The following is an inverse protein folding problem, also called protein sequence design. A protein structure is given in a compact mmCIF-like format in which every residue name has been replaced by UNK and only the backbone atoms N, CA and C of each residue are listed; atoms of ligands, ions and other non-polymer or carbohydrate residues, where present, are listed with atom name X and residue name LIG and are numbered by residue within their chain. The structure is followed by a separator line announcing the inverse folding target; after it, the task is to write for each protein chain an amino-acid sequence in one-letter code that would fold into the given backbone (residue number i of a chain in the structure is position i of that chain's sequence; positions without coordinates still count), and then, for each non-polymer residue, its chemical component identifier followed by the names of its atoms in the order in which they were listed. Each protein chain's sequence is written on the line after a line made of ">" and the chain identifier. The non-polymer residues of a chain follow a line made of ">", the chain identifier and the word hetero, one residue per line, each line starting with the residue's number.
data_IF_672540027886
#
_entry.id   IF_672540027886
#
_cell.length_a   1.000
_cell.length_b   1.000
_cell.length_c   1.000
_cell.angle_alpha   90.00
_cell.angle_beta   90.00
_cell.angle_gamma   90.00
#
_symmetry.space_group_name_H-M   'P 1'
#
loop_
_entity.id
_entity.type
_entity.pdbx_description
1 polymer ?
#
# COMPACT_ATOMS: atom_id res chain seq x y z
N UNK A 1 -1.09 25.62 12.78
CA UNK A 1 0.68 26.17 13.18
C UNK A 1 1.21 25.77 14.35
N UNK A 2 0.67 25.80 15.12
CA UNK A 2 1.24 25.96 16.38
C UNK A 2 1.51 24.01 17.00
N UNK A 3 0.01 23.40 16.25
CA UNK A 3 0.08 22.10 16.99
C UNK A 3 0.83 21.33 15.73
N UNK A 4 0.82 21.69 14.84
CA UNK A 4 2.10 21.41 13.82
C UNK A 4 3.71 20.85 14.29
N UNK A 5 4.04 22.47 14.96
CA UNK A 5 5.34 22.39 15.20
C UNK A 5 5.35 21.64 16.64
N UNK A 6 4.20 21.79 17.80
CA UNK A 6 4.62 20.85 19.09
C UNK A 6 4.60 19.06 18.08
N UNK A 7 3.79 18.57 17.29
CA UNK A 7 3.84 16.94 17.41
C UNK A 7 5.11 16.96 16.81
N UNK A 8 5.84 17.63 15.84
CA UNK A 8 6.68 17.47 15.12
C UNK A 8 7.92 17.95 16.18
N UNK A 9 8.11 18.36 17.26
CA UNK A 9 9.04 18.60 18.15
C UNK A 9 8.71 17.17 18.96
N UNK A 10 7.82 16.67 19.57
CA UNK A 10 7.55 15.49 19.59
C UNK A 10 8.35 14.16 18.47
N UNK A 11 8.54 14.62 17.50
CA UNK A 11 8.97 13.24 16.82
C UNK A 11 7.90 12.48 15.92
N UNK A 12 6.70 12.99 15.91
CA UNK A 12 5.47 12.32 15.21
C UNK A 12 5.57 12.06 14.02
N UNK A 13 6.74 12.77 13.37
CA UNK A 13 6.85 12.82 11.86
C UNK A 13 7.71 12.64 11.41
N UNK A 14 8.26 11.71 12.22
CA UNK A 14 10.11 11.30 11.92
C UNK A 14 9.89 9.95 11.13
N UNK A 15 10.78 10.06 10.20
CA UNK A 15 10.84 8.79 9.22
C UNK A 15 10.89 7.43 9.98
N UNK A 16 11.75 7.37 10.31
CA UNK A 16 12.29 6.67 11.68
C UNK A 16 10.91 5.29 12.42
N UNK A 17 9.89 6.66 12.38
CA UNK A 17 8.53 5.80 12.95
C UNK A 17 7.56 5.33 11.89
N UNK A 18 7.37 5.37 10.70
CA UNK A 18 7.29 5.04 9.73
C UNK A 18 7.70 4.31 9.59
N UNK A 19 5.80 2.78 9.59
CA UNK A 19 6.50 1.57 8.84
C UNK A 19 6.05 1.01 7.57
N UNK A 20 6.84 0.30 7.02
CA UNK A 20 6.98 0.35 5.42
C UNK A 20 5.33 -0.67 5.24
N UNK A 21 5.17 -0.13 4.07
CA UNK A 21 3.78 -0.98 3.43
C UNK A 21 4.22 -2.63 2.84
N UNK A 22 3.21 -3.09 3.15
CA UNK A 22 3.30 -5.22 2.70
C UNK A 22 3.35 -4.63 0.83
N UNK A 23 4.53 -5.40 0.71
CA UNK A 23 4.59 -5.34 -1.02
C UNK A 23 3.63 -6.09 -1.36
N UNK A 24 2.81 -7.04 -0.57
CA UNK A 24 1.53 -8.31 -1.60
C UNK A 24 0.62 -7.67 -0.37
N UNK A 25 -0.05 -6.90 -0.08
CA UNK A 25 -0.92 -6.61 0.74
C UNK A 25 -2.35 -8.01 -0.04
N UNK A 26 -3.11 -8.51 1.39
CA UNK A 26 -4.28 -9.49 0.91
C UNK A 26 -5.03 -8.65 0.95
N UNK A 27 -5.23 -8.02 2.32
CA UNK A 27 -6.47 -7.16 2.76
C UNK A 27 -6.03 -5.62 3.15
N UNK A 28 -7.06 -4.88 2.74
CA UNK A 28 -7.12 -3.40 2.98
C UNK A 28 -8.10 -2.86 3.56
N UNK A 29 -7.67 -1.90 4.73
CA UNK A 29 -8.77 -1.76 5.46
C UNK A 29 -8.88 -0.22 4.55
N UNK A 30 -10.34 0.60 4.51
CA UNK A 30 -10.49 1.58 4.34
C UNK A 30 -11.67 2.51 4.95
N UNK A 31 -10.76 3.72 5.44
CA UNK A 31 -11.64 4.70 6.35
C UNK A 31 -12.48 5.71 6.03
N UNK A 32 -12.92 5.64 5.22
CA UNK A 32 -13.67 6.73 4.42
C UNK A 32 -15.68 7.51 4.44
N UNK A 33 -16.08 7.71 3.90
CA UNK A 33 -17.62 7.90 3.70
C UNK A 33 -17.80 6.97 3.06
N UNK A 34 -19.20 6.20 2.96
CA UNK A 34 -19.65 5.17 2.23
C UNK A 34 -20.29 5.86 0.47
N UNK A 35 -20.59 7.37 0.35
CA UNK A 35 -21.33 7.61 -0.50
C UNK A 35 -20.18 8.48 -1.66
N UNK A 36 -18.75 8.55 -1.56
CA UNK A 36 -17.74 9.55 -1.59
C UNK A 36 -17.38 9.06 -2.89
N UNK A 37 -17.19 9.78 -3.77
CA UNK A 37 -16.25 9.52 -5.11
C UNK A 37 -14.71 8.74 -4.57
N UNK A 38 -14.37 8.66 -3.57
CA UNK A 38 -12.98 8.56 -3.21
C UNK A 38 -13.37 6.59 -3.18
N UNK A 39 -14.41 6.34 -2.54
CA UNK A 39 -14.48 4.76 -2.00
C UNK A 39 -14.39 4.12 -3.79
N UNK A 40 -14.87 4.71 -4.78
CA UNK A 40 -15.53 4.28 -6.11
C UNK A 40 -14.18 4.47 -6.98
N UNK A 41 -13.41 5.65 -6.48
CA UNK A 41 -11.69 5.57 -7.80
C UNK A 41 -11.04 4.67 -6.76
N UNK A 42 -11.16 4.62 -5.21
CA UNK A 42 -10.04 3.09 -5.05
C UNK A 42 -10.51 1.86 -5.41
N UNK A 43 -11.80 1.51 -5.07
CA UNK A 43 -12.38 0.16 -5.88
C UNK A 43 -11.93 -0.33 -7.35
N UNK A 44 -12.13 0.94 -8.40
CA UNK A 44 -12.03 0.96 -9.60
C UNK A 44 -10.11 0.60 -9.86
N UNK A 45 -9.50 1.22 -9.06
CA UNK A 45 -8.00 0.94 -9.44
C UNK A 45 -8.02 -0.65 -8.80
N UNK A 46 -7.87 -0.79 -7.50
CA UNK A 46 -7.77 -2.35 -6.66
C UNK A 46 -8.25 -3.54 -8.01
N UNK A 47 -9.67 -3.08 -8.50
CA UNK A 47 -10.13 -4.20 -9.09
C UNK A 47 -9.32 -4.24 -10.53
N UNK A 48 -8.69 -3.61 -10.94
CA UNK A 48 -7.81 -3.61 -12.23
C UNK A 48 -6.88 -3.68 -12.05
N UNK A 49 -5.76 -3.26 -10.99
CA UNK A 49 -4.02 -3.37 -10.31
C UNK A 49 -3.96 -4.99 -9.94
N UNK A 50 -4.75 -4.85 -9.02
CA UNK A 50 -4.06 -6.39 -7.80
C UNK A 50 -5.68 -6.63 -7.14
N UNK A 51 -5.64 -8.37 -6.94
CA UNK A 51 -6.62 -8.84 -6.32
C UNK A 51 -7.06 -9.09 -4.88
N UNK A 52 -6.94 -7.85 -4.74
CA UNK A 52 -6.96 -7.72 -3.08
C UNK A 52 -8.35 -7.62 -2.25
N UNK A 53 -8.65 -7.78 -1.69
CA UNK A 53 -9.83 -7.77 -0.25
C UNK A 53 -10.25 -6.77 0.17
N UNK A 54 -10.51 -5.78 -0.21
CA UNK A 54 -10.87 -3.94 0.97
C UNK A 54 -12.13 -4.12 1.22
N UNK A 55 -12.01 -3.84 2.82
CA UNK A 55 -12.64 -3.72 4.13
C UNK A 55 -13.21 -2.07 4.07
N UNK A 56 -14.54 -2.04 3.98
CA UNK A 56 -14.69 -0.15 4.27
C UNK A 56 -15.47 0.22 5.34
N UNK A 57 -14.50 0.75 6.31
CA UNK A 57 -14.90 1.57 7.40
C UNK A 57 -15.94 2.64 7.10
N UNK A 58 -17.28 3.24 7.62
CA UNK A 58 -17.90 4.31 7.37
C UNK A 58 -17.66 5.09 8.62
N UNK A 59 -16.68 6.26 7.59
CA UNK A 59 -16.43 7.47 8.74
C UNK A 59 -17.36 8.92 8.13
N UNK A 60 -17.27 9.61 8.78
CA UNK A 60 -17.25 11.42 8.50
C UNK A 60 -15.87 11.54 8.06
N UNK A 61 -15.72 12.46 6.85
CA UNK A 61 -14.35 12.80 6.45
C UNK A 61 -14.57 14.46 6.19
N UNK A 62 -15.72 14.97 7.02
CA UNK A 62 -15.80 16.42 6.93
C UNK A 62 -16.48 17.01 8.54
N UNK A 63 -16.43 18.15 9.13
CA UNK A 63 -17.21 18.64 9.61
C UNK A 63 -16.14 18.21 11.30
N UNK A 64 -16.81 18.48 12.28
CA UNK A 64 -16.08 18.62 13.82
C UNK A 64 -16.21 17.00 14.21
N UNK A 65 -16.85 16.53 14.27
CA UNK A 65 -17.44 15.09 14.11
C UNK A 65 -16.74 14.14 13.60
N UNK A 66 -15.70 14.54 12.48
CA UNK A 66 -15.12 13.44 11.77
C UNK A 66 -14.17 12.43 12.46
N UNK A 67 -13.02 13.73 13.23
CA UNK A 67 -12.34 13.10 13.91
C UNK A 67 -12.36 11.56 14.51
N UNK A 68 -13.19 12.42 15.91
CA UNK A 68 -13.89 10.57 16.61
C UNK A 68 -14.32 9.78 15.81
N UNK A 69 -14.79 9.53 14.32
CA UNK A 69 -14.75 8.46 13.26
C UNK A 69 -14.10 8.08 13.01
N UNK A 70 -13.08 8.90 12.09
CA UNK A 70 -11.94 8.37 11.67
C UNK A 70 -10.93 7.25 12.70
N UNK A 71 -11.22 8.55 13.60
CA UNK A 71 -9.92 7.63 14.98
C UNK A 71 -10.49 5.93 15.43
N UNK A 72 -12.37 5.83 15.37
CA UNK A 72 -12.80 4.44 15.94
C UNK A 72 -12.67 3.72 14.57
N UNK A 73 -12.38 4.44 13.42
CA UNK A 73 -12.21 2.90 12.19
C UNK A 73 -10.24 2.71 11.84
N UNK A 74 -9.45 3.12 12.35
CA UNK A 74 -8.30 3.31 12.61
C UNK A 74 -8.67 1.96 14.09
N UNK A 75 -9.09 2.03 15.05
CA UNK A 75 -9.18 1.41 15.99
C UNK A 75 -9.86 0.25 15.88
N UNK A 76 -10.84 0.14 15.03
CA UNK A 76 -11.59 -0.64 14.33
C UNK A 76 -10.64 -2.41 13.93
N UNK A 77 -9.68 -1.46 12.74
CA UNK A 77 -8.93 -2.74 12.31
C UNK A 77 -7.66 -2.57 13.11
N UNK A 78 -7.04 -1.92 13.55
CA UNK A 78 -6.35 -2.69 14.72
C UNK A 78 -6.65 -3.19 15.77
N UNK A 79 -7.91 -3.15 16.31
CA UNK A 79 -8.56 -4.47 17.43
C UNK A 79 -8.67 -5.80 16.08
N UNK A 80 -9.23 -5.89 15.39
CA UNK A 80 -9.79 -6.86 14.28
C UNK A 80 -8.38 -7.65 13.73
N UNK A 81 -6.99 -6.81 13.18
CA UNK A 81 -5.84 -7.13 13.02
C UNK A 81 -6.00 -7.97 11.61
N UNK A 82 -7.27 -8.03 10.57
CA UNK A 82 -7.50 -8.75 10.10
C UNK A 82 -6.91 -7.69 8.39
N UNK A 83 -7.00 -6.42 8.44
CA UNK A 83 -6.15 -5.67 7.16
C UNK A 83 -4.63 -5.86 7.44
N UNK A 84 -3.94 -5.41 6.52
CA UNK A 84 -2.75 -5.36 6.36
C UNK A 84 -1.73 -4.16 6.32
N UNK A 85 -3.15 -3.09 5.59
CA UNK A 85 -2.67 -1.24 5.95
C UNK A 85 -4.26 -0.87 5.81
N UNK A 86 -3.95 0.12 6.15
CA UNK A 86 -5.47 1.30 6.46
C UNK A 86 -4.97 2.49 5.21
N UNK A 87 -6.38 2.67 4.56
CA UNK A 87 -6.08 4.28 4.00
C UNK A 87 -7.34 4.79 4.49
N UNK A 88 -6.85 6.43 5.11
CA UNK A 88 -8.03 7.18 5.52
C UNK A 88 -8.02 8.22 3.89
N UNK A 89 -8.85 8.22 3.64
CA UNK A 89 -9.09 9.39 2.55
C UNK A 89 -10.52 9.82 2.59
N UNK A 90 -10.70 10.94 1.55
CA UNK A 90 -11.80 11.72 1.50
C UNK A 90 -12.25 12.07 -0.06
N UNK A 91 -13.37 12.17 -0.24
CA UNK A 91 -13.91 12.60 -1.64
C UNK A 91 -13.98 13.83 -2.00
N UNK A 92 -13.32 15.17 -2.65
CA UNK A 92 -13.41 16.12 -3.27
C UNK A 92 -13.95 16.81 -1.51
N UNK A 93 -14.51 18.17 -1.87
CA UNK A 93 -14.59 19.30 -1.20
C UNK A 93 -13.68 20.30 -0.58
N UNK A 94 -14.09 21.04 0.02
CA UNK A 94 -13.30 22.39 0.29
C UNK A 94 -12.33 22.19 0.99
N UNK A 95 -11.08 23.48 0.72
CA UNK A 95 -10.16 23.50 1.98
C UNK A 95 -10.78 23.12 2.96
N UNK A 96 -12.16 24.01 4.02
CA UNK A 96 -12.51 24.01 4.70
C UNK A 96 -12.62 22.61 5.98
N UNK A 97 -12.93 21.64 4.93
CA UNK A 97 -13.03 20.27 4.51
C UNK A 97 -11.85 19.28 5.23
N UNK A 98 -11.04 19.99 4.92
CA UNK A 98 -9.78 19.24 5.62
C UNK A 98 -9.43 19.44 6.71
N UNK A 99 -10.04 20.40 7.55
CA UNK A 99 -9.57 21.11 9.11
C UNK A 99 -9.96 19.98 9.68
N UNK A 100 -10.49 18.70 9.56
CA UNK A 100 -10.77 17.74 10.43
C UNK A 100 -9.70 16.82 10.50
N UNK A 101 -8.70 17.18 9.79
CA UNK A 101 -7.38 16.07 9.35
C UNK A 101 -6.25 16.70 9.84
N UNK A 102 -6.36 18.05 10.63
CA UNK A 102 -4.87 18.32 11.55
C UNK A 102 -5.79 17.78 13.52
N UNK A 103 -6.74 17.43 13.37
CA UNK A 103 -7.41 16.80 14.67
C UNK A 103 -5.83 16.39 15.56
N UNK A 104 -5.33 16.69 16.98
CA UNK A 104 -4.52 15.78 17.46
C UNK A 104 -4.62 14.79 18.08
N UNK A 105 -5.58 13.91 18.53
CA UNK A 105 -5.97 12.90 18.24
C UNK A 105 -6.40 11.84 17.23
N UNK A 106 -6.64 12.25 16.05
CA UNK A 106 -6.54 11.52 14.95
C UNK A 106 -4.67 11.74 14.53
N UNK A 107 -4.04 12.09 14.75
CA UNK A 107 -2.55 12.70 14.67
C UNK A 107 -2.08 11.02 15.54
N UNK A 108 -2.27 11.02 16.54
CA UNK A 108 -1.74 10.34 17.33
C UNK A 108 -2.29 9.06 17.52
N UNK A 109 -3.52 8.91 17.42
CA UNK A 109 -4.06 7.66 16.53
C UNK A 109 -3.05 6.88 15.67
N UNK A 110 -3.80 7.69 14.33
CA UNK A 110 -2.10 6.90 13.27
C UNK A 110 -1.20 7.07 13.62
N UNK A 111 -0.37 7.86 14.55
CA UNK A 111 0.94 7.16 14.88
C UNK A 111 1.05 5.89 15.85
N UNK A 112 -0.15 5.31 16.38
CA UNK A 112 0.02 4.27 17.42
C UNK A 112 -0.66 3.33 16.93
N UNK A 113 -1.34 3.49 15.64
CA UNK A 113 -1.16 2.45 14.34
C UNK A 113 -0.54 1.18 14.06
N UNK A 114 -0.99 0.00 14.94
CA UNK A 114 0.17 -1.25 14.75
C UNK A 114 -0.23 -1.34 13.33
N UNK A 115 -0.71 -1.23 12.29
CA UNK A 115 -1.22 -1.44 10.66
C UNK A 115 -0.65 -0.54 10.29
N UNK A 116 -0.24 0.00 8.96
CA UNK A 116 0.57 0.65 8.48
C UNK A 116 -0.49 1.95 7.68
N UNK A 117 -0.28 2.98 8.07
CA UNK A 117 -1.49 3.85 7.64
C UNK A 117 -1.08 4.63 6.22
N UNK A 118 -1.98 5.29 5.15
CA UNK A 118 -1.99 5.79 4.10
C UNK A 118 -3.06 6.41 4.41
N UNK A 119 -2.02 8.06 4.20
CA UNK A 119 -3.48 8.93 4.56
C UNK A 119 -3.48 9.86 2.91
N UNK A 120 -4.75 9.87 2.59
CA UNK A 120 -5.42 10.05 0.93
C UNK A 120 -6.07 11.46 1.10
N UNK A 121 -6.13 11.84 1.86
CA UNK A 121 -7.04 13.33 2.35
C UNK A 121 -6.25 15.11 1.79
N UNK A 122 -5.24 15.16 1.32
CA UNK A 122 -4.27 16.35 0.86
C UNK A 122 -4.40 16.45 -0.80
N UNK A 123 -4.48 17.32 -1.01
CA UNK A 123 -4.30 17.90 -2.39
C UNK A 123 -2.67 18.56 -2.54
N UNK A 124 -2.24 18.68 -3.74
CA UNK A 124 -0.70 18.96 -4.11
C UNK A 124 0.05 19.44 -3.45
N UNK A 125 -1.08 20.56 -2.81
CA UNK A 125 -0.63 22.07 -2.08
C UNK A 125 -1.16 21.83 -0.82
N UNK A 126 -1.91 21.41 -0.58
CA UNK A 126 -2.29 21.42 0.92
C UNK A 126 -2.41 20.34 1.88
N UNK A 127 -1.34 20.30 2.53
CA UNK A 127 -1.03 19.64 3.86
C UNK A 127 -1.81 19.79 5.34
N UNK A 128 -2.38 18.54 5.37
CA UNK A 128 -3.01 18.32 6.90
C UNK A 128 -1.64 17.44 7.94
N UNK A 129 -1.55 17.53 8.94
CA UNK A 129 -1.36 16.82 9.99
C UNK A 129 -0.93 15.22 9.81
N UNK A 130 -2.94 14.40 9.48
CA UNK A 130 -2.81 13.20 9.06
C UNK A 130 -1.51 12.53 7.95
N UNK A 131 -1.45 13.98 6.89
CA UNK A 131 -0.49 13.37 5.82
C UNK A 131 0.93 13.57 6.67
N UNK A 132 1.28 14.39 7.70
CA UNK A 132 2.70 13.88 8.07
C UNK A 132 3.21 12.97 8.91
N UNK A 133 1.70 12.54 9.34
CA UNK A 133 1.95 11.33 10.82
C UNK A 133 1.37 10.19 9.90
N UNK A 134 1.09 10.12 9.07
CA UNK A 134 1.04 8.70 8.29
C UNK A 134 2.41 8.12 8.15
N UNK A 135 2.28 6.43 7.95
CA UNK A 135 3.52 5.99 7.41
C UNK A 135 3.79 6.29 5.79
N UNK A 136 2.74 6.62 5.03
CA UNK A 136 2.69 6.95 3.44
C UNK A 136 1.55 8.30 3.18
N UNK A 137 1.81 9.23 2.45
CA UNK A 137 0.61 10.41 2.07
C UNK A 137 1.43 9.91 0.50
N UNK A 138 -0.21 9.71 -0.34
CA UNK A 138 -0.79 9.81 -1.61
C UNK A 138 -1.63 10.96 -1.45
N UNK A 139 -1.51 11.50 -2.75
CA UNK A 139 -2.21 12.68 -3.19
C UNK A 139 -3.57 12.53 -3.55
N UNK A 140 -4.07 11.80 -3.72
CA UNK A 140 -5.34 11.24 -4.29
C UNK A 140 -5.47 9.78 -3.62
N UNK A 141 -7.09 9.56 -3.74
CA UNK A 141 -8.18 8.37 -3.45
C UNK A 141 -7.65 7.60 -3.91
N UNK A 142 -7.12 7.90 -6.10
CA UNK A 142 -6.74 6.89 -6.78
C UNK A 142 -5.14 6.23 -6.12
N UNK A 143 -4.17 7.37 -6.64
CA UNK A 143 -3.07 7.27 -5.97
C UNK A 143 -2.99 6.51 -4.83
N UNK A 144 -3.59 6.54 -3.74
CA UNK A 144 -3.45 5.74 -2.67
C UNK A 144 -4.14 4.49 -3.09
N UNK A 145 -4.52 4.21 -3.58
CA UNK A 145 -5.08 3.02 -4.05
C UNK A 145 -3.86 2.42 -5.01
N UNK A 146 -3.57 2.96 -6.11
CA UNK A 146 -1.81 2.53 -6.73
C UNK A 146 -1.04 2.16 -5.96
N UNK A 147 -0.42 2.88 -4.81
CA UNK A 147 0.68 2.73 -3.82
C UNK A 147 0.21 1.93 -2.76
N UNK A 148 -0.74 1.34 -2.84
CA UNK A 148 -1.29 0.30 -1.94
C UNK A 148 -0.45 -0.94 -1.89
N UNK A 149 -1.09 -1.54 -3.43
CA UNK A 149 -1.07 -2.36 -4.19
C UNK A 149 0.20 -2.31 -5.40
N UNK A 150 0.46 -3.83 -5.95
CA UNK A 150 1.41 -3.66 -7.30
C UNK A 150 0.46 -3.91 -8.02
N UNK A 151 1.13 -3.81 -9.23
CA UNK A 151 0.55 -3.93 -10.29
C UNK A 151 0.87 -5.14 -11.13
N UNK A 152 -0.29 -5.73 -11.01
CA UNK A 152 -0.63 -7.30 -11.56
C UNK A 152 0.29 -7.31 -12.91
N UNK A 153 0.40 -6.51 -14.17
CA UNK A 153 1.41 -6.66 -15.49
C UNK A 153 2.42 -6.68 -15.39
N UNK A 154 2.77 -6.09 -14.28
CA UNK A 154 4.34 -5.85 -13.89
C UNK A 154 4.66 -7.12 -13.10
N UNK A 155 3.64 -7.61 -12.65
CA UNK A 155 4.39 -9.56 -11.74
C UNK A 155 3.93 -10.25 -12.71
N UNK A 156 2.88 -10.18 -13.76
CA UNK A 156 3.08 -11.33 -15.08
C UNK A 156 4.58 -11.23 -15.84
N UNK A 157 4.66 -9.95 -16.25
CA UNK A 157 6.29 -9.59 -17.13
C UNK A 157 6.97 -10.09 -16.27
N UNK A 158 7.37 -10.02 -15.00
CA UNK A 158 8.53 -10.54 -14.19
C UNK A 158 9.00 -11.98 -13.91
N UNK A 159 7.49 -12.60 -13.55
CA UNK A 159 7.44 -13.99 -13.90
C UNK A 159 7.24 -14.32 -15.08
N UNK A 160 7.33 -14.06 -15.87
CA UNK A 160 7.21 -14.83 -17.39
C UNK A 160 8.98 -14.89 -18.30
N UNK A 161 9.63 -13.37 -17.37
CA UNK A 161 10.58 -13.20 -17.62
C UNK A 161 11.59 -14.50 -17.01
N UNK A 162 11.41 -14.92 -15.61
CA UNK A 162 11.86 -15.58 -14.76
C UNK A 162 11.60 -17.11 -15.48
N UNK A 163 10.50 -17.33 -16.32
CA UNK A 163 9.89 -18.65 -16.61
C UNK A 163 10.97 -19.21 -18.10
N UNK A 164 11.06 -17.64 -18.72
CA UNK A 164 12.13 -18.03 -19.86
C UNK A 164 13.31 -17.73 -19.62
N UNK A 165 13.84 -17.49 -18.67
CA UNK A 165 15.35 -17.73 -18.17
C UNK A 165 15.77 -19.01 -17.67
N UNK A 166 15.07 -19.68 -16.67
CA UNK A 166 14.69 -21.01 -16.35
C UNK A 166 14.50 -21.95 -17.24
N UNK A 167 14.15 -21.73 -18.19
CA UNK A 167 13.72 -22.47 -19.23
C UNK A 167 15.27 -22.29 -20.56
N UNK A 168 15.44 -21.50 -20.92
CA UNK A 168 16.84 -21.71 -21.24
C UNK A 168 18.10 -22.13 -20.32
N UNK A 169 17.51 -21.94 -19.03
CA UNK A 169 19.25 -22.50 -18.26
C UNK A 169 18.97 -24.12 -18.46
N UNK A 170 17.82 -24.70 -18.05
CA UNK A 170 17.52 -26.49 -18.23
C UNK A 170 17.98 -26.65 -19.53
N UNK A 171 17.67 -25.93 -20.69
CA UNK A 171 18.05 -26.39 -21.92
C UNK A 171 19.81 -26.49 -22.60
N UNK A 172 20.58 -25.27 -21.58
CA UNK A 172 21.77 -24.96 -21.87
C UNK A 172 22.19 -26.31 -20.99
N UNK A 173 22.11 -26.55 -20.01
CA UNK A 173 22.11 -27.76 -18.74
C UNK A 173 22.45 -29.29 -20.05
N UNK A 174 20.73 -29.44 -20.38
CA UNK A 174 20.84 -30.83 -20.94
C UNK A 174 21.32 -30.72 -22.13
N UNK A 175 21.62 -29.87 -23.01
CA UNK A 175 22.61 -29.78 -23.93
C UNK A 175 24.12 -30.16 -23.78
N UNK A 176 24.49 -29.66 -22.58
CA UNK A 176 26.26 -29.73 -22.49
C UNK A 176 26.24 -30.44 -21.81
N UNK A 177 25.04 -31.66 -21.24
CA UNK A 177 25.11 -32.70 -21.01
C UNK A 177 24.89 -33.89 -21.40
N UNK A 178 24.27 -33.91 -22.68
CA UNK A 178 24.32 -34.64 -23.92
C UNK A 178 25.53 -34.55 -25.02
N UNK A 179 26.42 -33.15 -24.96
CA UNK A 179 27.32 -33.46 -25.58
C UNK A 179 28.45 -33.68 -25.13
N UNK A 180 28.81 -33.91 -23.61
CA UNK A 180 29.53 -34.47 -22.59
C UNK A 180 28.96 -36.40 -22.89
N UNK A 181 28.08 -36.65 -22.75
CA UNK A 181 27.69 -38.28 -23.00
C UNK A 181 28.19 -38.69 -24.44
N UNK A 182 27.89 -37.68 -25.65
CA UNK A 182 28.40 -38.32 -26.97
C UNK A 182 30.23 -38.19 -26.46
N UNK A 183 30.90 -37.31 -26.20
CA UNK A 183 32.57 -37.45 -26.71
C UNK A 183 32.75 -38.40 -25.55
N UNK A 184 31.90 -38.94 -24.30
CA UNK A 184 32.35 -40.43 -23.13
C UNK A 184 32.22 -41.31 -24.22
N UNK A 185 30.84 -41.10 -25.40
CA UNK A 185 30.80 -42.35 -25.62
C UNK A 185 32.02 -43.00 -26.81
N UNK A 186 31.96 -41.56 -27.88
CA UNK A 186 33.34 -41.55 -28.07
C UNK A 186 34.58 -42.13 -28.30
N UNK A 187 35.21 -41.64 -26.82
CA UNK A 187 36.39 -42.30 -25.99
C UNK A 187 36.22 -43.30 -25.61
N UNK A 188 35.45 -44.42 -25.16
CA UNK A 188 34.89 -45.38 -25.42
C UNK A 188 34.70 -46.19 -26.42
N UNK A 189 34.45 -46.26 -27.34
CA UNK A 189 34.13 -46.69 -29.07
C UNK A 189 36.10 -46.60 -28.94
N UNK A 190 36.72 -45.51 -28.57
CA UNK A 190 38.28 -45.86 -29.46
C UNK A 190 39.28 -47.23 -28.71
N UNK A 191 38.37 -47.36 -27.39
CA UNK A 191 39.06 -48.38 -26.27
C UNK A 191 38.89 -49.77 -26.73
N UNK A 192 37.89 -49.95 -27.66
CA UNK A 192 37.43 -51.18 -28.12
C UNK A 192 37.42 -51.47 -29.53
#
# INVERSE_FOLDING_TARGET
>A
EALKKQLREEGLFDEAHKKKLPPYPERIGIVTSPTGAALQDISNILKRRYPVEAFVYPALVQGKDAPRTLIRGIEYFNAEGRVDLIIITRGGGSQEDLFCFNDEELARAIFRSKIPVISAVGHEIDFSISDFVADLRAPTPSAAAEIAVPNKDDLMSYLGSMQQRLSLSAKNRLSGDAHRLSELTLKLSRYH
#
